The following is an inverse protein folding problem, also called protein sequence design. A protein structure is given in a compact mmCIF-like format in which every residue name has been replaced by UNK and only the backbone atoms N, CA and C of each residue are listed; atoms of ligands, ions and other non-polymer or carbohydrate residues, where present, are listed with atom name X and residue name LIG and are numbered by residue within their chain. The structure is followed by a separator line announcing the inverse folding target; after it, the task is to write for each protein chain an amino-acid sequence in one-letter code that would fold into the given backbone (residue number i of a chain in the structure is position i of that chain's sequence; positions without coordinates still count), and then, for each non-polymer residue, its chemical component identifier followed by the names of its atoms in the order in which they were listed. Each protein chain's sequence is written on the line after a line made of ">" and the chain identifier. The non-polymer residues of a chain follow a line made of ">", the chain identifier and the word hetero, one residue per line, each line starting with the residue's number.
data_IF_590427984246
#
_entry.id   IF_590427984246
#
_cell.length_a   1.000
_cell.length_b   1.000
_cell.length_c   1.000
_cell.angle_alpha   90.00
_cell.angle_beta   90.00
_cell.angle_gamma   90.00
#
_symmetry.space_group_name_H-M   'P 1'
#
loop_
_entity.id
_entity.type
_entity.pdbx_description
1 polymer ?
#
# COMPACT_ATOMS: atom_id res chain seq x y z
N UNK A 1 -16.58 -25.52 -3.21
CA UNK A 1 -16.53 -25.49 -1.94
C UNK A 1 -15.10 -24.41 -1.68
N UNK A 2 -14.34 -24.65 -2.45
CA UNK A 2 -13.12 -23.60 -2.08
C UNK A 2 -13.42 -22.11 -2.19
N UNK A 3 -13.91 -21.40 -2.67
CA UNK A 3 -14.81 -20.52 -3.38
C UNK A 3 -16.07 -19.68 -2.16
N UNK A 4 -16.45 -20.44 -1.56
CA UNK A 4 -17.39 -20.25 -0.37
C UNK A 4 -16.24 -19.85 0.86
N UNK A 5 -15.77 -20.08 1.31
CA UNK A 5 -14.83 -20.42 2.29
C UNK A 5 -13.40 -19.04 2.11
N UNK A 6 -13.30 -18.92 1.18
CA UNK A 6 -12.32 -17.70 0.54
C UNK A 6 -13.31 -16.57 0.36
N UNK A 7 -14.51 -16.02 0.21
CA UNK A 7 -15.30 -14.80 0.34
C UNK A 7 -15.68 -14.99 2.00
N UNK A 8 -16.16 -15.83 2.68
CA UNK A 8 -16.15 -15.86 4.03
C UNK A 8 -15.12 -15.18 4.79
N UNK A 9 -13.94 -15.73 4.29
CA UNK A 9 -12.37 -15.55 4.89
C UNK A 9 -12.35 -14.03 4.50
N UNK A 10 -12.68 -13.62 3.47
CA UNK A 10 -12.14 -12.00 3.41
C UNK A 10 -13.80 -11.19 3.36
N UNK A 11 -14.15 -11.59 3.72
CA UNK A 11 -15.59 -10.69 4.67
C UNK A 11 -15.16 -10.67 6.05
N UNK A 12 -14.51 -11.91 6.69
CA UNK A 12 -13.75 -11.28 7.95
C UNK A 12 -13.09 -10.36 8.14
N UNK A 13 -11.85 -11.18 7.02
CA UNK A 13 -10.68 -10.05 6.90
C UNK A 13 -10.98 -8.58 6.46
N UNK A 14 -11.83 -8.31 5.69
CA UNK A 14 -12.31 -6.30 5.60
C UNK A 14 -13.01 -6.20 6.83
N UNK A 15 -13.69 -6.77 7.63
CA UNK A 15 -14.03 -5.97 9.10
C UNK A 15 -13.22 -5.70 10.59
N UNK A 16 -12.08 -7.26 10.40
CA UNK A 16 -10.99 -7.20 11.08
C UNK A 16 -9.72 -5.69 10.42
N UNK A 17 -9.66 -5.28 9.19
CA UNK A 17 -9.36 -4.22 8.95
C UNK A 17 -10.04 -2.70 9.50
N UNK A 18 -11.32 -2.79 9.19
CA UNK A 18 -12.35 -1.52 9.54
C UNK A 18 -11.86 -1.60 11.06
N UNK A 19 -11.76 -2.72 12.02
CA UNK A 19 -12.01 -2.29 13.11
C UNK A 19 -10.03 -2.14 13.65
N UNK A 20 -9.20 -2.55 12.35
CA UNK A 20 -7.64 -2.20 12.85
C UNK A 20 -6.98 -2.92 13.66
N UNK A 21 -7.69 -4.41 13.72
CA UNK A 21 -7.31 -5.52 14.31
C UNK A 21 -6.40 -6.19 13.34
N UNK A 22 -6.26 -6.04 12.31
CA UNK A 22 -5.03 -6.22 11.42
C UNK A 22 -4.73 -5.61 10.69
N UNK A 23 -3.80 -5.29 10.28
CA UNK A 23 -2.99 -4.50 9.68
C UNK A 23 -2.57 -5.17 7.70
N UNK A 24 -2.72 -4.92 6.73
CA UNK A 24 -2.05 -4.99 5.77
C UNK A 24 -0.57 -4.44 5.23
N UNK A 25 0.04 -5.14 5.04
CA UNK A 25 1.05 -4.98 4.89
C UNK A 25 1.31 -4.51 3.16
N UNK A 26 2.02 -3.63 2.55
CA UNK A 26 1.20 -3.30 1.27
C UNK A 26 2.89 -3.54 0.79
N UNK A 27 3.25 -4.19 -0.09
CA UNK A 27 4.40 -4.09 -0.93
C UNK A 27 5.01 -3.48 -2.20
N UNK A 28 5.21 -1.59 -1.88
CA UNK A 28 5.31 -0.90 -2.39
C UNK A 28 6.03 -1.17 -3.73
N UNK A 29 6.94 -1.60 -3.57
CA UNK A 29 7.51 -2.05 -5.11
C UNK A 29 7.36 -2.52 -5.90
N UNK A 30 6.29 -3.99 -5.44
CA UNK A 30 5.62 -4.76 -6.34
C UNK A 30 4.33 -4.48 -7.26
N UNK A 31 3.65 -3.64 -6.24
CA UNK A 31 2.13 -2.70 -6.86
C UNK A 31 2.74 -1.34 -7.67
N UNK A 32 4.53 -0.99 -7.59
CA UNK A 32 4.23 0.34 -8.10
C UNK A 32 4.45 -0.14 -9.64
N UNK A 33 4.72 -1.69 -10.12
CA UNK A 33 5.55 -1.86 -11.61
C UNK A 33 4.36 -1.70 -12.85
N UNK A 34 4.90 -1.45 -13.69
CA UNK A 34 3.76 -1.76 -15.35
C UNK A 34 3.27 -3.32 -14.67
N UNK A 35 2.24 -3.32 -15.40
CA UNK A 35 1.58 -4.77 -15.11
C UNK A 35 0.73 -4.99 -13.91
N UNK A 36 0.67 -3.88 -12.76
CA UNK A 36 -0.04 -3.76 -11.07
C UNK A 36 -1.31 -2.99 -11.77
N UNK A 37 -2.36 -3.80 -11.37
CA UNK A 37 -3.96 -3.03 -11.20
C UNK A 37 -4.01 -1.53 -10.76
N UNK A 38 -3.01 -1.24 -9.85
CA UNK A 38 -2.43 0.10 -9.16
C UNK A 38 -1.98 0.91 -9.50
N UNK A 39 -0.89 0.44 -10.65
CA UNK A 39 -0.16 1.40 -11.36
C UNK A 39 -0.22 2.25 -12.42
N UNK A 40 -0.04 3.89 -11.74
CA UNK A 40 -0.10 4.91 -12.90
C UNK A 40 1.13 5.66 -12.95
N UNK A 41 1.42 5.59 -14.52
CA UNK A 41 2.59 6.14 -14.98
C UNK A 41 2.84 7.94 -15.20
N UNK A 42 1.53 8.58 -15.20
CA UNK A 42 1.84 9.63 -14.76
C UNK A 42 2.00 10.11 -13.70
N UNK A 43 1.74 9.32 -12.19
CA UNK A 43 2.39 10.07 -10.88
C UNK A 43 3.71 10.33 -11.03
N UNK A 44 4.57 9.40 -11.72
CA UNK A 44 6.05 8.93 -11.56
C UNK A 44 6.49 10.17 -12.72
N UNK A 45 5.82 10.48 -13.65
CA UNK A 45 6.12 11.47 -14.59
C UNK A 45 6.19 12.70 -14.65
N UNK A 46 5.40 12.88 -14.17
CA UNK A 46 4.95 14.50 -13.99
C UNK A 46 5.65 15.30 -12.88
N UNK A 47 5.93 14.54 -11.78
CA UNK A 47 6.48 15.55 -10.83
C UNK A 47 7.94 15.75 -11.53
N UNK A 48 8.66 14.70 -12.23
CA UNK A 48 9.96 14.18 -12.25
C UNK A 48 10.02 15.48 -13.23
N UNK A 49 9.48 15.32 -14.51
CA UNK A 49 9.55 16.39 -15.58
C UNK A 49 9.14 17.97 -14.78
N UNK A 50 8.30 18.27 -14.29
CA UNK A 50 8.27 19.69 -13.48
C UNK A 50 10.23 20.04 -12.84
N UNK A 51 10.33 18.73 -12.09
CA UNK A 51 11.97 19.27 -11.77
C UNK A 51 12.68 19.70 -12.40
N UNK A 52 12.62 18.67 -13.17
CA UNK A 52 13.26 18.29 -14.16
C UNK A 52 13.70 20.31 -14.98
N UNK A 53 12.28 20.41 -15.17
CA UNK A 53 12.24 21.81 -16.38
C UNK A 53 12.32 23.07 -15.32
N UNK A 54 11.77 22.75 -13.73
CA UNK A 54 12.07 23.80 -13.25
C UNK A 54 13.45 24.15 -12.56
N UNK A 55 14.38 23.23 -12.80
CA UNK A 55 15.94 23.69 -12.27
C UNK A 55 16.56 24.11 -13.44
N UNK A 56 16.34 23.54 -14.76
CA UNK A 56 16.60 24.49 -16.17
C UNK A 56 16.52 25.36 -16.27
N UNK A 57 14.97 25.81 -15.54
CA UNK A 57 14.48 26.88 -16.24
C UNK A 57 15.32 28.26 -15.19
N UNK A 58 15.45 27.71 -14.15
CA UNK A 58 15.96 28.51 -12.74
C UNK A 58 17.85 28.66 -13.02
N UNK A 59 18.17 27.78 -13.89
CA UNK A 59 19.74 27.47 -14.36
C UNK A 59 20.08 28.95 -15.49
N UNK A 60 18.99 28.65 -16.58
CA UNK A 60 18.73 29.50 -17.34
C UNK A 60 18.80 31.06 -16.87
N UNK A 61 17.98 31.37 -16.18
CA UNK A 61 17.55 32.64 -15.35
C UNK A 61 18.80 33.08 -14.56
N UNK A 62 18.78 32.29 -14.06
CA UNK A 62 20.29 32.81 -12.77
C UNK A 62 21.23 32.50 -12.67
N UNK A 63 21.95 31.35 -13.61
CA UNK A 63 22.89 30.69 -13.75
C UNK A 63 22.79 29.80 -12.98
N UNK A 64 24.04 28.99 -12.54
CA UNK A 64 24.68 28.35 -11.91
C UNK A 64 23.93 27.79 -10.06
N UNK A 65 24.31 29.11 -9.91
CA UNK A 65 23.99 29.31 -8.54
C UNK A 65 22.57 28.91 -8.05
N UNK A 66 21.60 29.85 -8.82
CA UNK A 66 20.36 29.64 -8.84
C UNK A 66 19.68 28.07 -9.39
N UNK A 67 20.15 27.81 -10.26
CA UNK A 67 19.97 26.00 -10.63
C UNK A 67 20.32 25.16 -9.13
N UNK A 68 21.55 25.42 -8.83
CA UNK A 68 22.02 24.34 -7.62
C UNK A 68 21.24 24.91 -6.39
N UNK A 69 20.61 25.95 -6.00
CA UNK A 69 19.78 25.98 -5.37
C UNK A 69 18.15 25.65 -5.36
N UNK A 70 18.14 25.57 -6.70
CA UNK A 70 16.30 25.05 -7.26
C UNK A 70 16.80 23.55 -6.78
N UNK A 71 17.69 22.99 -7.72
CA UNK A 71 18.16 21.15 -7.47
C UNK A 71 17.86 20.46 -6.31
N UNK A 72 18.41 21.80 -5.36
CA UNK A 72 18.62 20.91 -3.77
C UNK A 72 17.21 21.57 -3.05
N UNK A 73 16.25 22.00 -3.24
CA UNK A 73 15.03 22.19 -2.61
C UNK A 73 14.40 21.25 -3.42
N UNK A 74 14.39 20.97 -4.80
CA UNK A 74 13.53 19.80 -5.58
C UNK A 74 14.04 18.64 -5.14
N UNK A 75 15.35 18.47 -4.61
CA UNK A 75 15.52 16.86 -4.04
C UNK A 75 14.99 17.03 -2.55
N UNK A 76 14.66 17.82 -1.74
CA UNK A 76 14.35 18.06 0.15
C UNK A 76 12.45 18.07 -0.31
N UNK A 77 12.04 18.30 -1.54
CA UNK A 77 10.68 18.54 -1.58
C UNK A 77 10.01 16.64 -2.35
N UNK A 78 10.98 16.42 -2.87
CA UNK A 78 10.69 14.85 -3.65
C UNK A 78 10.93 14.08 -2.58
N UNK A 79 11.73 14.21 -1.73
CA UNK A 79 12.00 12.93 -0.37
C UNK A 79 11.57 13.42 0.29
N UNK A 80 11.05 14.71 0.86
CA UNK A 80 9.99 14.76 2.40
C UNK A 80 8.36 15.25 2.31
N UNK A 81 8.15 15.15 0.27
CA UNK A 81 6.85 15.07 0.37
C UNK A 81 6.34 14.84 -1.26
N UNK A 82 6.71 14.31 -2.02
CA UNK A 82 6.36 13.80 -3.08
C UNK A 82 6.40 12.27 -2.70
N UNK A 83 7.56 11.97 -2.38
CA UNK A 83 7.97 10.45 -2.74
C UNK A 83 6.68 9.65 -1.08
N UNK A 84 6.42 10.49 -0.30
CA UNK A 84 5.74 9.87 0.78
C UNK A 84 4.28 9.77 0.83
N UNK A 85 3.71 11.07 -0.23
CA UNK A 85 2.84 11.01 -1.26
C UNK A 85 2.38 9.39 -2.17
N UNK A 86 3.19 9.64 -2.65
CA UNK A 86 3.21 8.35 -3.74
C UNK A 86 2.66 7.21 -3.11
N UNK A 87 3.63 6.97 -1.76
CA UNK A 87 3.42 5.67 -1.26
C UNK A 87 1.74 5.79 -0.52
N UNK A 88 1.53 6.84 -0.07
CA UNK A 88 -0.05 7.10 0.59
C UNK A 88 -0.71 6.40 -0.38
N UNK A 89 -0.89 7.29 -1.67
CA UNK A 89 -1.73 6.85 -2.62
C UNK A 89 -1.88 5.72 -3.42
N UNK A 90 -0.38 5.30 -3.51
CA UNK A 90 0.01 3.30 -3.88
C UNK A 90 -0.91 2.63 -2.82
N UNK A 91 -1.17 2.55 -1.51
CA UNK A 91 -1.64 2.06 -0.42
C UNK A 91 -2.54 2.33 -0.05
N UNK A 92 -3.11 3.69 -0.28
CA UNK A 92 -4.65 3.46 -0.38
C UNK A 92 -5.40 2.78 -1.68
N UNK A 93 -5.27 2.64 -2.70
CA UNK A 93 -5.23 2.30 -3.87
C UNK A 93 -5.55 0.41 -3.60
N UNK A 94 -4.00 0.10 -3.13
CA UNK A 94 -3.43 -1.01 -3.05
C UNK A 94 -4.54 -1.75 -1.99
N UNK A 95 -5.16 -0.82 -0.94
CA UNK A 95 -6.10 -1.55 0.08
C UNK A 95 -7.62 -1.57 -1.08
N UNK A 96 -8.30 -0.43 -1.65
CA UNK A 96 -9.29 -0.43 -1.73
C UNK A 96 -9.32 -1.62 -3.03
N UNK A 97 -8.32 -1.93 -3.70
CA UNK A 97 -8.50 -3.39 -4.62
C UNK A 97 -8.22 -4.29 -3.99
N UNK A 98 -7.58 -4.88 -2.71
CA UNK A 98 -7.64 -6.03 -2.22
C UNK A 98 -9.23 -5.77 -1.27
N UNK A 99 -9.75 -5.19 -0.55
CA UNK A 99 -11.07 -5.27 -0.30
C UNK A 99 -12.08 -5.15 -1.11
N UNK A 100 -11.90 -4.95 -1.91
CA UNK A 100 -13.01 -5.29 -3.67
C UNK A 100 -13.80 -6.64 -3.68
N UNK A 101 -12.63 -7.37 -3.92
CA UNK A 101 -13.56 -9.34 -3.67
C UNK A 101 -12.57 -9.50 -3.21
N UNK A 102 -12.68 -11.22 -3.63
CA UNK A 102 -12.01 -12.19 -2.79
C UNK A 102 -11.24 -12.39 -3.74
N UNK A 103 -11.46 -12.37 -4.83
CA UNK A 103 -10.32 -13.00 -6.19
C UNK A 103 -9.16 -11.66 -6.17
N UNK A 104 -9.66 -10.19 -5.99
CA UNK A 104 -8.68 -9.30 -6.08
C UNK A 104 -7.18 -9.21 -5.14
N UNK A 105 -8.02 -10.12 -4.09
CA UNK A 105 -7.38 -10.18 -2.61
C UNK A 105 -6.18 -11.78 -2.73
N UNK A 106 -6.86 -12.34 -3.41
CA UNK A 106 -6.27 -13.81 -3.77
C UNK A 106 -5.27 -13.48 -5.01
N UNK A 107 -5.23 -12.50 -5.63
CA UNK A 107 -4.45 -12.15 -6.74
C UNK A 107 -3.23 -11.33 -6.10
N UNK A 108 -3.45 -10.44 -5.43
CA UNK A 108 -2.42 -9.76 -4.20
C UNK A 108 -1.39 -10.75 -3.81
N UNK A 109 -2.13 -11.65 -3.09
CA UNK A 109 -1.59 -12.59 -2.27
C UNK A 109 -0.29 -13.62 -3.07
N UNK A 110 -0.87 -13.67 -3.85
CA UNK A 110 -0.19 -14.87 -5.04
C UNK A 110 0.72 -14.20 -5.77
N UNK A 111 0.88 -13.34 -5.57
CA UNK A 111 2.06 -11.77 -6.45
C UNK A 111 2.74 -11.13 -5.24
N UNK A 112 2.91 -12.07 -3.68
CA UNK A 112 3.18 -11.64 -3.08
C UNK A 112 3.26 -10.01 -2.68
N UNK A 113 2.49 -9.33 -3.19
CA UNK A 113 2.20 -7.87 -3.59
C UNK A 113 1.58 -7.37 -1.79
N UNK A 114 0.95 -8.63 -1.24
CA UNK A 114 0.61 -8.05 0.45
C UNK A 114 0.99 -9.09 1.52
N UNK A 115 0.48 -8.40 2.93
CA UNK A 115 1.19 -9.49 3.85
C UNK A 115 -0.03 -9.20 5.35
N UNK A 116 -0.05 -9.53 5.82
CA UNK A 116 -1.30 -9.42 6.77
C UNK A 116 -0.29 -9.45 8.24
N UNK A 117 -0.50 -8.56 9.46
CA UNK A 117 -0.15 -8.68 10.57
C UNK A 117 -1.13 -8.17 11.73
N UNK A 118 -1.18 -9.32 13.01
CA UNK A 118 -2.13 -8.87 13.79
C UNK A 118 -1.00 -8.98 15.38
N UNK A 119 -0.96 -7.43 15.93
CA UNK A 119 -0.12 -7.38 16.80
C UNK A 119 1.60 -7.66 16.42
N UNK A 120 2.27 -8.51 17.08
CA UNK A 120 3.15 -9.12 16.63
C UNK A 120 3.30 -10.23 15.54
N UNK A 121 2.48 -10.92 15.01
CA UNK A 121 2.15 -11.80 14.16
C UNK A 121 1.89 -11.40 13.01
N UNK A 122 2.72 -11.96 11.95
CA UNK A 122 3.00 -11.81 10.52
C UNK A 122 2.85 -12.82 10.04
N UNK A 123 1.56 -12.91 9.18
CA UNK A 123 1.26 -13.93 7.84
C UNK A 123 1.69 -13.18 6.14
N UNK A 124 2.54 -14.09 5.66
CA UNK A 124 3.13 -13.90 4.84
C UNK A 124 3.11 -14.91 3.56
N UNK A 125 2.79 -14.36 2.41
CA UNK A 125 2.53 -15.41 0.68
C UNK A 125 4.51 -15.62 0.98
N UNK A 126 4.28 -17.09 -0.25
CA UNK A 126 3.00 -18.14 -0.59
C UNK A 126 2.91 -19.02 1.32
N UNK A 127 4.57 -19.14 2.20
CA UNK A 127 3.96 -20.17 3.14
C UNK A 127 2.54 -20.08 4.07
N UNK A 128 2.39 -18.41 4.09
CA UNK A 128 1.27 -18.41 5.00
C UNK A 128 -0.08 -18.56 4.37
N UNK A 129 -1.01 -19.19 5.47
CA UNK A 129 -2.32 -19.46 5.48
C UNK A 129 -3.70 -18.44 5.48
N UNK A 130 -3.43 -17.26 4.58
CA UNK A 130 -4.27 -16.68 5.37
C UNK A 130 -5.66 -16.39 5.76
N UNK A 131 -5.96 -17.63 5.13
CA UNK A 131 -7.65 -17.81 5.59
C UNK A 131 -7.38 -18.28 7.36
N UNK A 132 -6.57 -19.20 7.42
CA UNK A 132 -6.37 -19.76 8.87
C UNK A 132 -6.21 -18.63 10.18
N UNK A 133 -4.95 -17.66 9.46
CA UNK A 133 -4.87 -16.30 10.18
C UNK A 133 -5.83 -15.77 10.68
N UNK A 134 -6.78 -15.21 9.29
CA UNK A 134 -8.22 -14.65 9.35
C UNK A 134 -9.10 -15.18 10.27
N UNK A 135 -8.88 -16.40 10.49
CA UNK A 135 -9.99 -16.80 11.24
C UNK A 135 -9.48 -17.05 12.93
N UNK A 136 -8.37 -16.95 12.39
CA UNK A 136 -7.85 -17.39 14.28
C UNK A 136 -7.45 -15.77 14.97
N UNK A 137 -7.81 -14.85 14.19
CA UNK A 137 -7.79 -13.67 15.00
C UNK A 137 -9.04 -13.11 14.99
N UNK A 138 -9.18 -13.18 16.67
CA UNK A 138 -10.11 -12.25 17.62
C UNK A 138 -10.94 -11.03 16.55
N UNK A 139 -12.32 -11.27 16.44
CA UNK A 139 -12.81 -9.64 16.44
C UNK A 139 -13.07 -8.98 17.77
N UNK A 140 -13.23 -7.62 17.49
CA UNK A 140 -13.29 -6.66 18.93
C UNK A 140 -14.88 -7.56 19.77
N UNK A 141 -15.68 -7.93 18.33
CA UNK A 141 -16.68 -8.68 19.55
C UNK A 141 -16.77 -9.72 20.51
N UNK A 142 -15.54 -10.41 19.89
CA UNK A 142 -15.78 -11.73 20.07
C UNK A 142 -14.85 -11.70 21.55
N UNK A 143 -13.74 -10.40 21.47
CA UNK A 143 -12.96 -10.19 22.77
C UNK A 143 -13.89 -9.73 23.98
N UNK A 144 -14.11 -8.69 23.54
CA UNK A 144 -15.88 -8.45 24.54
C UNK A 144 -16.19 -9.67 24.72
N UNK A 145 -17.07 -10.50 24.16
CA UNK A 145 -17.94 -11.91 24.76
C UNK A 145 -16.73 -12.52 26.18
N UNK A 146 -15.86 -12.54 25.51
CA UNK A 146 -14.50 -13.54 26.20
C UNK A 146 -14.69 -13.28 27.61
N UNK A 147 -14.42 -12.17 27.58
CA UNK A 147 -13.46 -11.08 28.79
C UNK A 147 -15.00 -11.19 29.98
N UNK A 148 -16.52 -11.49 30.01
CA UNK A 148 -17.48 -11.22 30.41
C UNK A 148 -18.10 -12.61 31.24
N UNK A 149 -16.89 -13.37 31.19
CA UNK A 149 -17.38 -15.49 31.63
C UNK A 149 -16.13 -15.48 32.57
#
# INVERSE_FOLDING_TARGET
>A
MADVSSRDAHARLVRLLAQKRLVLGVNIGVMSRPGSPVFRRIETALPTGLGLFGVIGATVIGGVTLGALALTIGVAVWFLVILPRIKDQVYARSYAFVTSSPAAFAQAWEARAITLRAGAEECRPPDGDWIAFVRATPTREEEEEGGHR
#
